data_IF_976434369602
#
_entry.id   IF_976434369602
#
_cell.length_a   1.000
_cell.length_b   1.000
_cell.length_c   1.000
_cell.angle_alpha   90.00
_cell.angle_beta   90.00
_cell.angle_gamma   90.00
#
_symmetry.space_group_name_H-M   'P 1'
#
loop_
_entity.id
_entity.type
_entity.pdbx_description
1 polymer ?
#
# COMPACT_ATOMS: atom_id res chain seq x y z
N UNK A 1 -14.36 -12.95 -16.57
CA UNK A 1 -15.51 -13.48 -17.60
C UNK A 1 -15.25 -14.89 -18.06
N UNK A 2 -16.24 -15.96 -17.95
CA UNK A 2 -15.91 -17.33 -18.90
C UNK A 2 -16.53 -17.02 -19.98
N UNK A 3 -16.36 -17.11 -20.78
CA UNK A 3 -16.65 -16.62 -22.46
C UNK A 3 -16.11 -15.61 -23.22
N UNK A 4 -16.76 -16.21 -24.55
CA UNK A 4 -16.68 -14.49 -25.59
C UNK A 4 -16.96 -13.05 -25.30
N UNK A 5 -16.16 -12.40 -25.13
CA UNK A 5 -16.87 -10.85 -25.08
C UNK A 5 -16.34 -9.64 -26.61
N UNK A 6 -17.56 -9.20 -26.46
CA UNK A 6 -16.48 -7.76 -27.52
C UNK A 6 -16.34 -6.58 -26.78
N UNK A 7 -14.98 -6.32 -27.14
CA UNK A 7 -14.47 -4.87 -26.61
C UNK A 7 -15.11 -4.09 -26.64
N UNK A 8 -15.90 -2.66 -26.02
CA UNK A 8 -16.63 -1.60 -26.15
C UNK A 8 -15.75 -0.01 -25.97
N UNK A 9 -15.37 0.30 -26.81
CA UNK A 9 -14.62 2.08 -26.71
C UNK A 9 -15.24 2.87 -27.00
N UNK A 10 -14.84 4.28 -26.43
CA UNK A 10 -15.38 5.19 -26.53
C UNK A 10 -15.70 5.57 -28.21
N UNK A 11 -16.84 6.08 -28.66
CA UNK A 11 -16.27 6.92 -29.97
C UNK A 11 -15.40 8.08 -30.05
N UNK A 12 -14.73 8.15 -31.12
CA UNK A 12 -14.17 9.27 -31.01
C UNK A 12 -14.46 10.57 -31.14
N UNK A 13 -15.53 11.00 -31.18
CA UNK A 13 -16.50 11.62 -31.53
C UNK A 13 -17.51 11.97 -29.71
N UNK A 14 -17.16 11.28 -28.74
CA UNK A 14 -17.69 11.60 -27.34
C UNK A 14 -17.45 12.50 -26.79
N UNK A 15 -18.22 13.46 -26.25
CA UNK A 15 -18.58 14.44 -25.30
C UNK A 15 -18.22 14.59 -23.99
N UNK A 16 -17.17 15.38 -23.21
CA UNK A 16 -17.24 15.14 -22.17
C UNK A 16 -17.30 16.26 -21.11
N UNK A 17 -18.40 16.51 -19.59
CA UNK A 17 -18.25 17.35 -19.53
C UNK A 17 -17.54 18.34 -18.75
N UNK A 18 -16.04 17.85 -18.42
CA UNK A 18 -14.50 17.85 -18.32
C UNK A 18 -13.63 17.32 -18.82
N UNK A 19 -12.27 17.74 -19.16
CA UNK A 19 -11.45 17.14 -19.59
C UNK A 19 -9.90 17.19 -19.11
N UNK A 20 -9.10 16.29 -18.32
CA UNK A 20 -8.20 16.75 -17.47
C UNK A 20 -7.15 15.80 -18.47
N UNK A 21 -5.83 16.47 -18.05
CA UNK A 21 -4.54 16.09 -18.92
C UNK A 21 -3.56 16.37 -17.99
N UNK A 22 -3.12 14.78 -17.54
CA UNK A 22 -1.58 14.95 -16.53
C UNK A 22 -0.52 14.29 -17.42
N UNK A 23 0.59 14.79 -16.93
CA UNK A 23 2.08 14.03 -17.06
C UNK A 23 2.25 12.91 -16.18
N UNK A 24 2.40 11.80 -16.45
CA UNK A 24 2.89 10.74 -15.78
C UNK A 24 4.05 11.06 -15.20
N UNK A 25 4.91 12.19 -15.85
CA UNK A 25 6.28 12.47 -14.88
C UNK A 25 6.64 13.33 -14.15
N UNK A 26 5.36 14.20 -13.84
CA UNK A 26 5.07 15.15 -12.85
C UNK A 26 4.34 14.69 -11.68
N UNK A 27 4.18 13.26 -12.02
CA UNK A 27 3.29 12.89 -10.25
C UNK A 27 4.37 12.15 -9.79
N UNK A 28 4.56 13.15 -7.95
CA UNK A 28 5.53 12.68 -7.26
C UNK A 28 4.16 11.56 -6.72
N UNK A 29 5.57 10.78 -5.98
CA UNK A 29 4.71 10.07 -4.61
C UNK A 29 3.79 10.85 -3.67
N UNK A 30 3.01 10.27 -3.53
CA UNK A 30 1.93 11.01 -2.68
C UNK A 30 1.45 10.12 -1.32
N UNK A 31 0.70 10.46 -0.35
CA UNK A 31 0.18 10.57 1.37
C UNK A 31 -1.13 10.93 1.25
N UNK A 32 -2.04 10.19 0.80
CA UNK A 32 -3.55 10.40 1.65
C UNK A 32 -3.59 10.57 3.37
N UNK A 33 -3.68 11.96 3.97
CA UNK A 33 -3.47 12.00 5.51
C UNK A 33 -4.71 11.26 6.06
N UNK A 34 -5.08 11.20 6.88
CA UNK A 34 -6.60 10.91 7.42
C UNK A 34 -7.38 11.96 7.38
N UNK A 35 -8.55 12.07 7.38
CA UNK A 35 -9.28 10.91 7.68
C UNK A 35 -10.59 10.44 6.23
N UNK A 36 -9.79 11.23 5.49
CA UNK A 36 -10.07 11.23 3.99
C UNK A 36 -9.38 10.81 2.68
N UNK A 37 -9.18 10.27 1.77
CA UNK A 37 -8.92 9.64 0.94
C UNK A 37 -8.08 11.05 0.21
N UNK A 38 -9.14 12.36 -0.35
CA UNK A 38 -8.94 13.62 -1.01
C UNK A 38 -8.00 14.31 -0.18
N UNK A 39 -7.26 14.26 1.28
CA UNK A 39 -6.78 14.79 1.47
C UNK A 39 -5.46 14.22 1.68
N UNK A 40 -4.85 14.50 0.40
CA UNK A 40 -3.60 14.09 -0.22
C UNK A 40 -2.45 15.16 -0.22
N UNK A 41 -0.51 14.84 0.34
CA UNK A 41 0.05 15.34 -0.04
C UNK A 41 1.38 14.58 -0.49
N UNK A 42 2.41 15.37 -1.17
CA UNK A 42 3.28 14.65 -1.81
C UNK A 42 3.93 13.93 0.02
N UNK A 43 4.72 12.59 -0.41
CA UNK A 43 5.16 11.71 0.44
C UNK A 43 6.62 12.38 1.32
N UNK A 44 7.25 13.20 0.42
CA UNK A 44 8.24 14.04 0.59
C UNK A 44 7.89 15.13 1.97
N UNK A 45 6.76 15.55 1.57
CA UNK A 45 6.05 16.52 3.01
C UNK A 45 5.42 16.41 4.30
N UNK A 46 5.22 14.73 4.30
CA UNK A 46 4.86 14.53 5.44
C UNK A 46 6.02 13.82 5.92
N UNK A 47 6.09 14.17 7.70
CA UNK A 47 6.95 13.57 8.24
C UNK A 47 6.40 13.26 9.44
N UNK A 48 5.59 12.09 9.86
CA UNK A 48 5.11 11.18 10.44
C UNK A 48 5.48 9.91 10.97
N UNK A 49 5.63 9.58 12.28
CA UNK A 49 6.15 7.96 12.66
C UNK A 49 5.23 7.80 12.93
N UNK A 50 5.14 6.26 12.25
CA UNK A 50 4.74 5.19 11.96
C UNK A 50 4.75 3.75 13.33
N UNK A 51 3.52 3.27 13.65
CA UNK A 51 3.73 2.31 14.43
C UNK A 51 3.15 0.69 13.64
N UNK A 52 2.92 0.75 12.48
CA UNK A 52 2.07 -0.25 11.03
C UNK A 52 2.68 0.32 10.08
N UNK A 53 3.32 -0.51 9.36
CA UNK A 53 2.93 -0.65 7.67
C UNK A 53 2.40 -1.87 7.18
N UNK A 54 0.94 -1.85 6.36
CA UNK A 54 0.29 -2.40 5.63
C UNK A 54 0.30 -2.48 4.37
N UNK A 55 0.93 -3.80 4.04
CA UNK A 55 0.98 -3.57 2.92
C UNK A 55 0.31 -5.10 1.87
N UNK A 56 -0.71 -4.29 1.16
CA UNK A 56 -1.81 -5.33 0.30
C UNK A 56 -3.27 -5.13 0.79
N UNK A 57 -3.92 -5.15 -0.34
CA UNK A 57 -5.20 -5.07 -0.62
C UNK A 57 -6.04 -5.56 -1.90
N UNK A 58 -7.03 -5.27 -1.99
CA UNK A 58 -7.57 -5.07 -3.40
C UNK A 58 -7.14 -4.24 -4.19
N UNK A 59 -6.29 -3.26 -3.54
CA UNK A 59 -6.29 -2.02 -5.15
C UNK A 59 -4.78 -2.51 -5.00
N UNK A 60 -3.78 -2.81 -4.00
CA UNK A 60 -2.22 -2.72 -4.07
C UNK A 60 -1.61 -4.06 -3.43
N UNK A 61 -2.38 -5.51 -3.68
CA UNK A 61 -1.61 -6.62 -3.12
C UNK A 61 -1.68 -7.86 -4.26
N UNK A 62 -1.61 -7.44 -5.98
CA UNK A 62 -1.37 -7.74 -6.58
C UNK A 62 0.44 -7.99 -6.91
N UNK A 63 0.86 -9.46 -7.64
CA UNK A 63 2.34 -9.29 -8.10
C UNK A 63 3.08 -8.47 -7.69
N UNK A 64 2.63 -7.53 -9.38
CA UNK A 64 3.16 -6.23 -9.35
C UNK A 64 3.49 -5.49 -8.00
N UNK A 65 2.58 -5.39 -7.38
CA UNK A 65 3.12 -4.24 -6.41
C UNK A 65 3.61 -4.91 -5.36
N UNK A 66 3.85 -6.24 -5.04
CA UNK A 66 4.33 -7.17 -4.02
C UNK A 66 6.05 -7.37 -4.43
N UNK A 67 6.13 -7.37 -6.07
CA UNK A 67 7.74 -7.11 -6.71
C UNK A 67 7.93 -5.98 -6.20
N UNK A 68 7.63 -5.08 -6.53
CA UNK A 68 8.07 -3.05 -5.95
C UNK A 68 8.40 -3.14 -4.94
N UNK A 69 7.52 -3.50 -3.53
CA UNK A 69 8.08 -3.56 -2.24
C UNK A 69 8.99 -4.61 -2.21
N UNK A 70 9.01 -5.70 -2.47
CA UNK A 70 10.33 -6.33 -2.44
C UNK A 70 11.50 -5.71 -2.67
N UNK A 71 11.86 -5.44 -3.72
CA UNK A 71 12.74 -4.87 -4.64
C UNK A 71 13.42 -3.67 -3.64
N UNK A 72 12.26 -2.84 -2.91
CA UNK A 72 13.33 -2.09 -1.90
C UNK A 72 13.41 -2.67 -0.87
N UNK A 73 12.56 -3.63 0.11
CA UNK A 73 12.87 -3.83 1.20
C UNK A 73 14.23 -5.51 1.31
N UNK A 74 14.41 -5.83 0.25
CA UNK A 74 15.35 -6.82 -0.22
C UNK A 74 16.92 -6.11 0.58
N UNK A 75 17.06 -6.96 1.73
CA UNK A 75 18.77 -6.99 2.44
C UNK A 75 18.70 -5.98 3.26
N UNK A 76 17.13 -5.65 3.68
CA UNK A 76 16.97 -4.46 4.80
C UNK A 76 16.03 -4.72 6.01
N UNK A 77 15.92 -4.21 6.81
CA UNK A 77 14.96 -4.40 7.97
C UNK A 77 14.35 -3.56 8.31
N UNK A 78 12.67 -4.35 8.74
CA UNK A 78 11.66 -3.33 8.94
C UNK A 78 12.23 -2.53 10.41
N UNK A 79 11.84 -1.30 10.16
CA UNK A 79 12.24 -0.41 11.43
C UNK A 79 11.84 -1.32 13.04
N UNK A 80 12.58 -1.25 14.11
CA UNK A 80 12.38 -1.97 15.24
C UNK A 80 10.86 -1.61 16.06
N UNK A 81 10.17 -0.26 15.73
CA UNK A 81 9.40 0.08 16.15
C UNK A 81 7.78 -0.37 15.40
N UNK A 82 8.21 -0.63 14.15
CA UNK A 82 7.11 -1.13 13.07
C UNK A 82 7.37 -2.37 13.16
N UNK A 83 5.41 -2.71 12.75
CA UNK A 83 4.99 -4.10 12.42
C UNK A 83 4.87 -3.58 10.89
N UNK A 84 5.41 -4.27 10.35
CA UNK A 84 5.11 -4.74 8.55
C UNK A 84 3.84 -6.24 8.24
N UNK A 85 2.96 -5.60 8.00
CA UNK A 85 1.99 -6.50 7.95
C UNK A 85 1.97 -6.89 5.94
N UNK A 86 2.24 -8.04 5.47
CA UNK A 86 2.22 -8.24 4.22
C UNK A 86 0.88 -9.11 4.01
N UNK A 87 -0.21 -8.65 2.68
CA UNK A 87 -1.49 -9.66 2.70
C UNK A 87 -1.30 -9.67 1.23
N UNK A 88 -1.20 -10.73 0.43
CA UNK A 88 -1.59 -10.97 -0.70
C UNK A 88 -3.10 -10.76 -1.36
N UNK A 89 -3.24 -10.19 -2.48
CA UNK A 89 -4.27 -10.16 -2.61
C UNK A 89 -5.28 -11.33 -2.90
N UNK A 90 -4.92 -12.23 -2.93
CA UNK A 90 -5.86 -13.35 -3.48
C UNK A 90 -4.59 -14.78 -3.27
N UNK A 91 -5.22 -16.19 -3.45
CA UNK A 91 -4.60 -16.98 -3.40
C UNK A 91 -3.30 -17.70 -4.75
N UNK A 92 -4.39 -17.14 -5.49
CA UNK A 92 -3.26 -17.20 -6.79
C UNK A 92 -1.77 -16.24 -6.38
N UNK A 93 -1.92 -15.07 -6.50
CA UNK A 93 -0.86 -14.25 -5.87
C UNK A 93 0.18 -14.68 -5.19
N UNK A 94 -0.80 -15.01 -3.65
CA UNK A 94 -0.11 -15.52 -2.34
C UNK A 94 1.15 -16.75 -3.36
N UNK A 95 0.67 -17.76 -3.94
CA UNK A 95 1.30 -19.33 -4.56
C UNK A 95 2.30 -18.62 -5.62
N UNK A 96 2.44 -17.34 -6.45
CA UNK A 96 3.10 -16.85 -7.46
C UNK A 96 4.35 -15.94 -6.37
N UNK A 97 3.71 -15.60 -5.19
CA UNK A 97 4.83 -14.99 -4.49
C UNK A 97 5.68 -15.90 -3.60
N UNK A 98 5.24 -17.23 -3.41
CA UNK A 98 5.93 -17.94 -3.30
C UNK A 98 7.36 -18.39 -3.62
N UNK A 99 6.62 -19.25 -5.33
CA UNK A 99 7.02 -19.90 -6.24
C UNK A 99 8.62 -18.48 -6.43
N UNK A 100 8.41 -17.35 -7.02
CA UNK A 100 9.29 -15.91 -7.21
C UNK A 100 10.29 -15.81 -5.81
N UNK A 101 9.96 -16.12 -4.74
CA UNK A 101 10.88 -16.22 -3.46
C UNK A 101 10.33 -14.67 -2.76
N UNK A 102 9.30 -14.28 -3.17
CA UNK A 102 9.27 -12.61 -2.23
C UNK A 102 8.69 -12.82 -1.06
N UNK A 103 8.11 -13.84 -0.43
CA UNK A 103 7.67 -14.21 0.91
C UNK A 103 8.69 -14.03 1.59
N UNK A 104 9.61 -15.02 1.25
CA UNK A 104 10.77 -14.90 1.71
C UNK A 104 11.56 -13.79 2.20
N UNK A 105 11.83 -12.94 0.93
CA UNK A 105 12.35 -11.28 1.04
C UNK A 105 11.63 -10.75 2.30
N UNK A 106 10.10 -10.80 2.13
CA UNK A 106 9.69 -10.12 3.42
C UNK A 106 9.86 -10.29 4.49
N UNK A 107 10.07 -12.15 4.70
CA UNK A 107 9.96 -12.58 6.14
C UNK A 107 11.16 -12.37 6.87
N UNK A 108 12.42 -12.26 5.68
CA UNK A 108 14.10 -11.47 6.04
C UNK A 108 13.88 -10.40 6.15
N UNK A 109 12.74 -9.20 5.76
CA UNK A 109 13.21 -8.55 6.69
C UNK A 109 12.03 -7.95 7.87
N UNK A 110 11.82 -9.38 8.47
CA UNK A 110 11.73 -8.90 9.80
C UNK A 110 9.86 -8.73 9.31
N UNK A 111 9.12 -9.22 8.38
CA UNK A 111 7.63 -8.45 7.87
C UNK A 111 6.97 -9.60 8.19
N UNK A 112 5.68 -9.84 8.60
CA UNK A 112 4.69 -10.72 9.02
C UNK A 112 3.29 -10.90 7.67
N UNK A 113 3.84 -12.02 7.09
CA UNK A 113 3.22 -12.42 5.83
C UNK A 113 1.87 -13.17 6.45
N UNK A 114 0.47 -12.42 6.45
CA UNK A 114 -0.56 -13.02 6.25
C UNK A 114 -0.81 -14.15 5.24
N UNK A 115 -2.05 -15.18 4.90
CA UNK A 115 -2.57 -15.43 3.81
C UNK A 115 -3.57 -14.24 3.38
N UNK A 116 -4.12 -14.74 1.99
CA UNK A 116 -4.78 -13.46 1.51
C UNK A 116 -6.15 -13.64 2.05
N UNK A 117 -6.76 -11.81 2.20
CA UNK A 117 -8.07 -11.81 3.02
C UNK A 117 -7.97 -9.90 3.03
N UNK A 118 -9.02 -9.52 3.58
CA UNK A 118 -9.30 -7.96 4.06
C UNK A 118 -8.29 -7.86 5.03
N UNK A 119 -8.56 -8.26 6.21
CA UNK A 119 -7.40 -8.50 7.16
C UNK A 119 -7.85 -6.86 7.60
N UNK A 120 -7.08 -5.95 8.28
CA UNK A 120 -6.93 -4.83 8.42
C UNK A 120 -7.56 -3.64 7.78
N UNK A 121 -7.92 -3.75 6.33
CA UNK A 121 -8.55 -2.60 5.77
C UNK A 121 -9.90 -2.50 5.96
N UNK A 122 -10.57 -3.48 6.68
CA UNK A 122 -11.72 -3.38 7.24
C UNK A 122 -12.46 -3.61 8.73
N UNK A 123 -10.68 -3.45 9.74
CA UNK A 123 -10.55 -3.48 11.10
C UNK A 123 -10.52 -4.96 11.54
N UNK A 124 -10.41 -6.05 10.80
CA UNK A 124 -11.51 -7.69 10.88
C UNK A 124 -10.41 -8.40 11.76
N UNK A 125 -8.96 -8.13 11.15
CA UNK A 125 -7.40 -9.39 11.38
C UNK A 125 -6.69 -9.07 11.09
N UNK A 126 -5.35 -9.29 11.68
CA UNK A 126 -3.98 -9.52 11.48
C UNK A 126 -4.03 -7.64 10.89
N UNK A 127 -3.41 -7.06 12.10
CA UNK A 127 -2.77 -5.42 12.00
C UNK A 127 -4.15 -4.82 12.39
N UNK A 128 -5.27 -5.11 13.21
CA UNK A 128 -5.78 -4.48 13.89
C UNK A 128 -4.90 -3.31 14.54
N UNK A 129 -5.52 -1.83 14.30
CA UNK A 129 -4.72 -0.71 15.05
C UNK A 129 -5.82 -0.33 16.43
N UNK A 130 -4.71 -0.52 17.29
CA UNK A 130 -5.32 0.15 18.57
C UNK A 130 -5.11 1.75 19.14
N UNK A 131 -5.38 2.39 20.11
CA UNK A 131 -5.36 3.47 20.37
C UNK A 131 -4.33 4.37 19.98
N UNK A 132 -4.18 5.84 19.05
CA UNK A 132 -3.03 6.08 18.93
C UNK A 132 -1.95 6.04 17.84
N UNK A 133 -2.67 4.38 17.93
CA UNK A 133 -1.92 4.33 16.10
C UNK A 133 -1.80 4.75 15.08
N UNK A 134 -0.32 4.70 14.33
CA UNK A 134 -0.32 5.27 12.63
C UNK A 134 0.17 4.27 12.01
N UNK A 135 -0.90 4.12 11.28
CA UNK A 135 -0.49 3.20 10.02
C UNK A 135 -0.51 3.67 8.40
N UNK A 136 0.90 3.92 7.93
CA UNK A 136 0.82 3.66 6.67
C UNK A 136 0.08 2.66 5.99
N UNK A 137 -0.31 2.35 5.29
CA UNK A 137 -1.52 1.49 4.25
C UNK A 137 -1.23 1.39 2.52
N UNK A 138 -1.24 0.70 1.90
CA UNK A 138 -1.89 0.29 0.72
C UNK A 138 -3.32 -0.18 0.46
N UNK A 139 -3.81 0.29 1.86
CA UNK A 139 -5.31 0.10 0.99
C UNK A 139 -6.05 1.59 0.02
N UNK A 140 -7.37 1.27 0.31
CA UNK A 140 -7.88 2.71 -0.61
C UNK A 140 -8.84 3.82 0.75
N UNK A 141 -8.98 3.41 1.80
CA UNK A 141 -9.80 3.68 2.66
C UNK A 141 -9.08 4.19 4.15
N UNK A 142 -9.23 5.63 4.54
CA UNK A 142 -8.63 6.07 6.08
C UNK A 142 -9.75 6.55 7.06
N UNK A 143 -10.96 6.65 6.55
CA UNK A 143 -11.94 6.73 7.74
C UNK A 143 -11.87 6.48 9.18
N UNK A 144 -12.32 7.60 9.97
CA UNK A 144 -12.15 7.08 11.55
C UNK A 144 -12.55 5.69 11.79
N UNK A 145 -11.25 4.36 12.74
CA UNK A 145 -11.91 3.59 13.31
C UNK A 145 -12.10 2.57 11.82
N UNK A 146 -11.52 3.09 10.49
CA UNK A 146 -11.58 2.00 9.64
C UNK A 146 -10.71 0.91 9.33
N UNK A 147 -9.22 0.87 10.32
CA UNK A 147 -8.65 -0.15 10.39
C UNK A 147 -8.44 -0.77 11.91
N UNK A 148 -9.40 -0.34 12.69
CA UNK A 148 -8.88 -0.91 14.19
C UNK A 148 -9.80 0.16 15.37
N UNK A 149 -9.40 1.10 16.36
CA UNK A 149 -10.04 1.48 17.14
C UNK A 149 -10.29 3.49 16.43
N UNK A 150 -11.29 3.75 17.09
CA UNK A 150 -11.27 5.07 16.25
C UNK A 150 -10.58 6.36 16.77
N UNK A 151 -9.63 5.88 17.60
CA UNK A 151 -8.32 6.79 17.90
C UNK A 151 -6.97 6.62 17.08
N UNK A 152 -7.19 5.52 16.09
CA UNK A 152 -5.85 5.18 15.26
C UNK A 152 -5.94 5.97 13.99
N UNK A 153 -4.75 6.35 13.81
CA UNK A 153 -4.67 7.27 12.18
C UNK A 153 -4.76 6.47 11.09
N UNK A 154 -4.94 6.01 9.81
CA UNK A 154 -4.43 6.07 8.57
C UNK A 154 -3.47 6.27 7.43
N UNK A 155 -3.04 6.20 7.24
CA UNK A 155 -2.10 6.62 5.51
C UNK A 155 -2.53 6.27 4.66
N UNK A 156 -2.35 6.63 3.53
CA UNK A 156 -2.90 5.81 2.30
C UNK A 156 -1.12 6.33 1.12
N UNK A 157 -1.03 5.06 1.35
CA UNK A 157 0.10 4.75 -0.20
C UNK A 157 0.70 4.26 -1.13
N UNK A 158 1.12 4.06 -2.01
CA UNK A 158 1.55 2.98 -3.01
C UNK A 158 2.31 2.19 -2.15
N UNK A 159 2.76 0.95 -2.65
CA UNK A 159 3.57 -0.30 -2.12
C UNK A 159 4.91 0.23 -2.08
N UNK A 160 5.75 1.36 -2.72
CA UNK A 160 6.77 1.81 -2.55
C UNK A 160 7.08 2.59 -1.37
N UNK A 161 6.02 3.31 -1.02
CA UNK A 161 6.04 4.49 -0.13
C UNK A 161 5.79 3.55 1.19
N UNK A 162 5.09 2.76 0.86
CA UNK A 162 5.10 1.70 2.20
C UNK A 162 5.62 1.39 2.71
N UNK A 163 6.44 0.02 1.35
CA UNK A 163 8.06 -0.28 1.84
C UNK A 163 9.13 0.60 2.78
N UNK A 164 9.07 1.59 1.65
CA UNK A 164 10.20 2.41 2.28
C UNK A 164 9.87 3.07 3.92
N UNK A 165 8.78 3.48 4.12
CA UNK A 165 8.31 4.08 5.44
C UNK A 165 8.14 2.96 6.58
N UNK A 166 8.13 1.63 6.45
CA UNK A 166 8.65 0.28 6.89
C UNK A 166 9.90 0.41 7.23
N UNK A 167 11.01 0.84 6.28
CA UNK A 167 11.98 0.73 6.61
C UNK A 167 12.98 2.10 7.66
N UNK A 168 12.12 2.71 7.32
CA UNK A 168 12.53 4.08 8.07
C UNK A 168 12.10 4.42 9.40
N UNK A 169 10.63 3.92 9.56
CA UNK A 169 9.76 3.88 11.10
C UNK A 169 9.24 5.12 10.97
N UNK A 170 8.70 5.65 9.60
CA UNK A 170 8.22 6.91 9.48
C UNK A 170 7.69 7.21 7.81
N UNK A 171 6.78 7.87 7.91
CA UNK A 171 6.28 8.33 6.45
C UNK A 171 7.64 8.72 5.93
N UNK A 172 7.98 8.11 4.31
CA UNK A 172 9.19 8.61 3.95
C UNK A 172 8.49 8.55 2.17
N UNK A 173 9.63 9.35 1.44
CA UNK A 173 9.68 9.31 -0.02
C UNK A 173 10.90 8.02 -0.41
N UNK A 174 10.30 7.20 -1.01
CA UNK A 174 11.23 6.27 -1.45
C UNK A 174 12.63 6.67 -2.55
N UNK A 175 12.46 7.69 -2.74
CA UNK A 175 13.55 8.16 -3.60
C UNK A 175 14.87 8.38 -2.34
N UNK A 176 14.47 9.00 -1.21
CA UNK A 176 15.55 8.40 -0.24
C UNK A 176 16.26 7.44 -0.38
N UNK A 177 15.39 6.28 -0.65
CA UNK A 177 16.66 5.38 -0.33
C UNK A 177 17.33 5.34 -1.33
N UNK A 178 17.86 6.49 -2.53
CA UNK A 178 18.50 6.27 -3.78
C UNK A 178 18.34 4.70 -4.72
N UNK A 179 16.80 4.51 -4.43
CA UNK A 179 16.71 3.15 -5.11
C UNK A 179 15.92 3.96 -6.50
N UNK A 180 16.42 3.94 -7.87
CA UNK A 180 15.92 4.05 -8.77
C UNK A 180 15.07 2.99 -9.41
#
# INVERSE_FOLDING_TARGET
>A
VRGTYSAVYADKSAEYVDEFNYDAKDIVPTVAKPFLPENTAPASEVDVEIDQAYLGSCTNGRIEDLRVAAKIIKGKKVHPNVRMIVVPASKRVFEQAIDEGLIKIFMDADAYVAGPTCGACLGGYMGVLAYGEKCISSTNRNFIGRMGHKGSEVYLANPAVVAASAIFGRICDPNELGVR
#
